data_IF_795389005398
#
_entry.id   IF_795389005398
#
_cell.length_a   1.000
_cell.length_b   1.000
_cell.length_c   1.000
_cell.angle_alpha   90.00
_cell.angle_beta   90.00
_cell.angle_gamma   90.00
#
_symmetry.space_group_name_H-M   'P 1'
#
loop_
_entity.id
_entity.type
_entity.pdbx_description
1 polymer ?
#
# COMPACT_ATOMS: atom_id res chain seq x y z
N UNK A 1 -44.22 -59.55 32.92
CA UNK A 1 -43.51 -58.99 31.83
C UNK A 1 -42.38 -60.52 30.94
N UNK A 2 -43.26 -60.90 30.04
CA UNK A 2 -42.03 -62.09 28.82
C UNK A 2 -40.69 -60.89 28.60
N UNK A 3 -40.14 -61.94 28.05
CA UNK A 3 -39.11 -61.30 27.40
C UNK A 3 -39.19 -60.54 25.90
N UNK A 4 -40.14 -61.20 25.30
CA UNK A 4 -40.79 -60.39 24.62
C UNK A 4 -41.57 -59.45 24.18
N UNK A 5 -41.95 -58.78 25.78
CA UNK A 5 -42.82 -57.25 26.04
C UNK A 5 -41.39 -56.15 26.44
N UNK A 6 -40.44 -56.79 26.99
CA UNK A 6 -39.05 -55.68 27.10
C UNK A 6 -38.29 -55.58 25.32
N UNK A 7 -38.46 -56.71 24.55
CA UNK A 7 -37.85 -56.37 23.44
C UNK A 7 -38.40 -55.25 22.42
N UNK A 8 -40.14 -55.31 22.54
CA UNK A 8 -41.25 -54.28 22.44
C UNK A 8 -40.81 -52.78 22.96
N UNK A 9 -40.58 -52.99 24.04
CA UNK A 9 -40.29 -51.42 24.61
C UNK A 9 -39.71 -51.00 24.16
N UNK A 10 -38.50 -51.53 23.72
CA UNK A 10 -36.99 -51.27 23.56
C UNK A 10 -36.65 -50.67 21.98
N UNK A 11 -37.68 -51.22 21.51
CA UNK A 11 -37.34 -51.29 20.31
C UNK A 11 -38.22 -49.85 19.75
N UNK A 12 -39.82 -49.74 20.70
CA UNK A 12 -40.77 -48.67 20.74
C UNK A 12 -39.77 -47.55 20.87
N UNK A 13 -38.93 -47.29 22.43
CA UNK A 13 -37.68 -46.19 22.89
C UNK A 13 -36.89 -45.69 21.55
N UNK A 14 -36.74 -46.38 20.84
CA UNK A 14 -35.67 -46.50 20.22
C UNK A 14 -36.07 -45.49 18.81
N UNK A 15 -37.01 -46.29 18.37
CA UNK A 15 -37.85 -45.65 17.14
C UNK A 15 -38.31 -44.15 17.79
N UNK A 16 -38.96 -43.84 18.98
CA UNK A 16 -39.33 -42.52 19.14
C UNK A 16 -37.96 -41.26 19.25
N UNK A 17 -37.12 -41.93 19.90
CA UNK A 17 -35.60 -41.15 19.91
C UNK A 17 -34.77 -40.78 18.35
N UNK A 18 -35.20 -41.60 17.58
CA UNK A 18 -34.69 -41.71 16.36
C UNK A 18 -35.74 -40.92 15.12
N UNK A 19 -36.48 -40.60 15.66
CA UNK A 19 -37.91 -39.59 14.60
C UNK A 19 -37.79 -38.66 15.68
N UNK A 20 -37.24 -38.12 16.68
CA UNK A 20 -37.16 -37.04 17.00
C UNK A 20 -35.53 -36.41 16.76
N UNK A 21 -34.63 -36.96 16.84
CA UNK A 21 -33.46 -37.18 16.07
C UNK A 21 -33.26 -36.56 14.68
N UNK A 22 -34.83 -37.03 14.11
CA UNK A 22 -34.62 -36.83 12.52
C UNK A 22 -34.64 -35.32 12.24
N UNK A 23 -36.13 -34.88 12.84
CA UNK A 23 -36.72 -33.69 12.98
C UNK A 23 -35.67 -32.83 13.41
N UNK A 24 -34.81 -32.73 14.57
CA UNK A 24 -33.54 -31.79 14.77
C UNK A 24 -32.45 -31.57 13.84
N UNK A 25 -32.40 -32.94 13.11
CA UNK A 25 -31.45 -32.77 11.91
C UNK A 25 -31.88 -32.04 10.43
N UNK A 26 -33.00 -31.89 10.78
CA UNK A 26 -33.91 -31.10 9.19
C UNK A 26 -33.75 -29.50 9.60
N UNK A 27 -33.91 -29.20 10.81
CA UNK A 27 -33.90 -28.04 11.34
C UNK A 27 -32.60 -27.29 11.46
N UNK A 28 -31.98 -27.90 11.84
CA UNK A 28 -30.12 -27.32 11.44
C UNK A 28 -29.47 -27.30 10.29
N UNK A 29 -30.12 -28.76 8.93
CA UNK A 29 -29.46 -27.94 7.99
C UNK A 29 -30.10 -26.50 7.24
N UNK A 30 -31.46 -26.28 7.30
CA UNK A 30 -31.93 -24.99 7.12
C UNK A 30 -31.35 -23.97 7.69
N UNK A 31 -31.09 -24.21 9.12
CA UNK A 31 -30.37 -22.53 9.83
C UNK A 31 -29.09 -22.77 9.35
N UNK A 32 -28.28 -23.48 8.79
CA UNK A 32 -26.74 -23.39 8.62
C UNK A 32 -26.48 -22.55 7.12
N UNK A 33 -27.38 -23.07 6.40
CA UNK A 33 -27.60 -22.39 5.05
C UNK A 33 -27.20 -20.71 5.14
N UNK A 34 -28.26 -20.52 6.23
CA UNK A 34 -29.06 -18.77 6.11
C UNK A 34 -28.04 -18.26 7.01
N UNK A 35 -27.15 -18.99 7.81
CA UNK A 35 -26.13 -18.10 8.44
C UNK A 35 -24.93 -17.76 7.72
N UNK A 36 -24.42 -18.82 6.58
CA UNK A 36 -23.41 -18.30 5.87
C UNK A 36 -24.16 -17.57 4.73
N UNK A 37 -25.28 -17.48 4.12
CA UNK A 37 -25.85 -16.50 2.94
C UNK A 37 -25.75 -14.68 4.10
N UNK A 38 -25.68 -15.18 5.23
CA UNK A 38 -25.51 -13.60 5.76
C UNK A 38 -24.24 -12.93 5.70
N UNK A 39 -23.03 -14.02 5.97
CA UNK A 39 -22.03 -13.47 6.00
C UNK A 39 -21.25 -12.79 5.00
N UNK A 40 -22.43 -12.85 3.52
CA UNK A 40 -22.12 -12.65 2.23
C UNK A 40 -21.95 -11.84 1.93
N UNK A 41 -22.97 -10.32 2.58
CA UNK A 41 -23.43 -9.13 2.70
C UNK A 41 -22.58 -8.24 4.18
N UNK A 42 -22.20 -7.37 3.17
CA UNK A 42 -21.82 -6.34 4.34
C UNK A 42 -20.13 -6.13 4.55
N UNK A 43 -19.53 -7.05 3.13
CA UNK A 43 -17.89 -6.27 2.40
C UNK A 43 -18.74 -4.71 1.89
N UNK A 44 -19.24 -3.85 2.72
CA UNK A 44 -19.33 -2.43 2.01
C UNK A 44 -17.85 -2.24 1.63
N UNK A 45 -17.11 -2.19 0.63
CA UNK A 45 -15.71 -1.63 0.10
C UNK A 45 -16.12 -0.22 0.63
N UNK A 46 -15.31 0.08 1.61
CA UNK A 46 -15.35 1.68 2.04
C UNK A 46 -14.50 2.24 0.48
N UNK A 47 -14.52 2.40 -0.26
CA UNK A 47 -14.28 3.12 -1.28
C UNK A 47 -13.19 4.07 -0.53
N UNK A 48 -12.43 3.95 0.34
CA UNK A 48 -11.23 5.01 0.62
C UNK A 48 -10.72 5.56 -0.42
N UNK A 49 -11.51 6.92 -0.81
CA UNK A 49 -10.72 8.24 -1.58
C UNK A 49 -9.21 8.23 -0.60
N UNK A 50 -8.87 8.46 -2.07
CA UNK A 50 -7.28 9.23 -1.72
C UNK A 50 -7.81 10.29 -1.34
N UNK A 51 -7.09 11.11 0.19
CA UNK A 51 -6.52 12.05 0.28
C UNK A 51 -6.37 13.11 -0.59
N UNK A 52 -6.64 14.63 -0.41
CA UNK A 52 -5.76 15.21 -1.28
C UNK A 52 -3.89 15.49 -0.55
N UNK A 53 -3.03 15.27 -1.78
CA UNK A 53 -1.18 15.75 -0.56
C UNK A 53 -1.15 16.92 -0.34
N UNK A 54 -0.82 16.58 1.07
CA UNK A 54 -0.88 17.91 2.00
C UNK A 54 0.22 19.07 0.92
N UNK A 55 0.45 20.33 1.46
CA UNK A 55 1.15 21.03 0.67
C UNK A 55 2.66 21.27 1.14
N UNK A 56 3.29 20.58 2.21
CA UNK A 56 4.47 20.65 3.02
C UNK A 56 4.74 19.34 2.89
N UNK A 57 4.77 18.29 1.88
CA UNK A 57 4.41 16.97 1.59
C UNK A 57 5.60 16.70 0.91
N UNK A 58 6.51 16.02 0.82
CA UNK A 58 7.27 15.26 -0.06
C UNK A 58 7.81 16.31 -0.88
N UNK A 59 8.39 16.07 -2.35
CA UNK A 59 8.90 16.91 -3.20
C UNK A 59 7.73 18.42 -3.75
N UNK A 60 6.73 18.25 -3.46
CA UNK A 60 5.47 19.15 -3.12
C UNK A 60 6.12 20.37 -2.02
N UNK A 61 6.39 19.97 -0.94
CA UNK A 61 6.59 20.48 0.46
C UNK A 61 8.13 21.36 -0.24
N UNK A 62 8.64 20.37 -0.53
CA UNK A 62 9.98 20.81 -0.54
C UNK A 62 10.30 21.95 -1.58
N UNK A 63 9.65 21.91 -2.52
CA UNK A 63 9.90 22.66 -3.97
C UNK A 63 9.49 24.26 -3.55
N UNK A 64 8.45 24.37 -2.59
CA UNK A 64 8.14 25.47 -2.50
C UNK A 64 9.00 26.22 -1.24
N UNK A 65 9.53 25.46 -0.34
CA UNK A 65 9.43 25.75 1.16
C UNK A 65 10.85 26.67 0.95
N UNK A 66 11.12 27.70 1.29
CA UNK A 66 12.18 28.97 1.15
C UNK A 66 12.74 28.62 2.32
N UNK A 67 12.96 27.75 3.21
CA UNK A 67 13.71 28.10 4.46
C UNK A 67 13.89 26.64 5.22
N UNK A 68 14.27 25.36 4.43
CA UNK A 68 14.15 24.08 4.88
C UNK A 68 15.30 24.33 5.62
N UNK A 69 14.98 23.37 6.95
CA UNK A 69 16.02 22.99 8.27
C UNK A 69 16.34 21.48 7.46
N UNK A 70 17.69 21.13 8.53
CA UNK A 70 17.78 19.24 8.29
C UNK A 70 16.31 18.48 8.58
N UNK A 71 15.77 18.76 9.60
CA UNK A 71 15.15 17.86 9.71
C UNK A 71 13.83 17.98 8.55
N UNK A 72 13.11 18.90 8.07
CA UNK A 72 12.37 19.39 6.80
C UNK A 72 13.01 18.38 5.51
N UNK A 73 14.42 18.62 5.40
CA UNK A 73 14.86 18.28 4.10
C UNK A 73 15.06 16.63 4.38
N UNK A 74 15.28 15.79 5.19
CA UNK A 74 15.17 14.55 5.73
C UNK A 74 13.66 13.81 5.61
N UNK A 75 12.79 14.63 5.89
CA UNK A 75 11.19 14.01 6.37
C UNK A 75 10.53 14.61 4.81
N UNK A 76 10.85 15.19 4.16
CA UNK A 76 10.73 15.74 2.72
C UNK A 76 10.91 14.60 1.62
N UNK A 77 12.70 14.43 1.91
CA UNK A 77 13.25 13.50 1.26
C UNK A 77 12.48 12.11 1.20
N UNK A 78 12.24 11.74 2.36
CA UNK A 78 11.78 10.02 2.57
C UNK A 78 10.07 9.95 2.48
N UNK A 79 9.33 11.13 2.45
CA UNK A 79 7.84 10.93 2.50
C UNK A 79 7.65 11.23 0.92
N UNK A 80 8.68 11.87 0.01
CA UNK A 80 8.38 11.60 -1.60
C UNK A 80 8.84 9.93 -1.87
N UNK A 81 10.01 9.50 -0.98
CA UNK A 81 10.02 8.11 -1.31
C UNK A 81 8.94 7.07 -1.10
N UNK A 82 8.58 7.56 0.11
CA UNK A 82 6.99 6.84 0.81
C UNK A 82 6.07 6.60 -0.41
N UNK A 83 6.00 8.28 -0.81
CA UNK A 83 4.49 8.33 -1.72
C UNK A 83 4.97 7.67 -3.38
N UNK A 84 6.44 7.06 -3.75
CA UNK A 84 6.49 6.59 -4.51
C UNK A 84 5.91 5.39 -4.81
N UNK A 85 6.65 4.25 -3.62
CA UNK A 85 6.34 3.23 -3.59
C UNK A 85 4.40 2.64 -2.85
N UNK A 86 4.06 3.67 -2.47
CA UNK A 86 2.61 3.90 -2.62
C UNK A 86 2.15 3.44 -3.92
N UNK A 87 2.95 4.44 -4.40
CA UNK A 87 2.09 5.06 -6.07
C UNK A 87 2.36 3.56 -7.06
N UNK A 88 3.64 2.89 -6.66
CA UNK A 88 4.06 2.15 -7.68
C UNK A 88 2.99 0.16 -7.10
N UNK A 89 2.71 0.45 -5.84
CA UNK A 89 2.19 -0.54 -5.06
C UNK A 89 0.76 -0.63 -5.80
N UNK A 90 0.20 0.33 -5.78
CA UNK A 90 -1.33 0.69 -6.52
C UNK A 90 -1.52 0.16 -7.49
N UNK A 91 -0.19 0.83 -8.68
CA UNK A 91 -0.20 0.61 -10.06
C UNK A 91 -0.07 -0.99 -10.06
N UNK A 92 0.86 -1.61 -9.65
CA UNK A 92 1.08 -2.74 -9.83
C UNK A 92 -0.02 -3.64 -9.42
N UNK A 93 -0.82 -3.42 -8.71
CA UNK A 93 -2.02 -3.96 -7.82
C UNK A 93 -3.10 -4.11 -8.86
N UNK A 94 -3.28 -2.80 -9.89
CA UNK A 94 -4.38 -2.44 -10.62
C UNK A 94 -3.73 -3.31 -11.98
N UNK A 95 -2.77 -3.29 -12.41
CA UNK A 95 -1.83 -3.63 -14.22
C UNK A 95 -0.88 -4.86 -13.56
N UNK A 96 -0.99 -5.47 -12.76
CA UNK A 96 0.15 -6.52 -12.51
C UNK A 96 1.67 -6.07 -12.49
N UNK A 97 2.29 -7.15 -12.87
CA UNK A 97 3.72 -6.93 -12.80
C UNK A 97 4.78 -6.53 -13.70
N UNK A 98 4.62 -4.79 -14.26
CA UNK A 98 5.38 -3.90 -15.09
C UNK A 98 6.51 -3.87 -15.23
N UNK A 99 7.30 -4.52 -15.96
CA UNK A 99 9.11 -4.37 -15.19
C UNK A 99 9.31 -3.11 -14.75
N UNK A 100 9.18 -1.57 -15.23
CA UNK A 100 9.38 -0.42 -15.27
C UNK A 100 9.33 -0.38 -13.21
N UNK A 101 7.60 -0.43 -12.97
CA UNK A 101 7.32 -0.29 -11.70
C UNK A 101 7.95 -0.94 -10.67
N UNK A 102 8.05 -2.38 -10.85
CA UNK A 102 8.32 -3.12 -10.03
C UNK A 102 9.61 -3.08 -9.74
N UNK A 103 10.78 -2.31 -11.09
CA UNK A 103 12.31 -2.52 -10.74
C UNK A 103 12.59 -1.19 -10.08
N UNK A 104 11.82 -0.31 -10.53
CA UNK A 104 11.67 1.40 -9.87
C UNK A 104 11.54 1.52 -8.58
N UNK A 105 10.02 0.90 -7.92
CA UNK A 105 10.03 0.29 -7.07
C UNK A 105 10.91 -0.48 -5.74
N UNK A 106 11.38 -1.06 -6.30
CA UNK A 106 12.52 -1.68 -5.66
C UNK A 106 13.57 -1.09 -5.63
N UNK A 107 14.03 0.40 -6.58
CA UNK A 107 15.31 1.46 -6.25
C UNK A 107 14.66 2.10 -5.04
N UNK A 108 13.49 3.00 -4.95
CA UNK A 108 12.73 3.31 -3.99
C UNK A 108 12.59 2.96 -2.73
N UNK A 109 13.02 1.85 -2.31
CA UNK A 109 13.50 1.00 -1.25
C UNK A 109 14.43 1.30 -0.53
N UNK A 110 15.57 1.31 -1.72
CA UNK A 110 16.97 1.60 -1.28
C UNK A 110 17.35 2.71 -1.00
N UNK A 111 16.63 4.15 -1.85
CA UNK A 111 16.66 5.11 -1.23
C UNK A 111 16.20 5.38 0.01
N UNK A 112 15.10 4.92 0.11
CA UNK A 112 14.44 4.57 1.86
C UNK A 112 15.37 4.41 3.04
N UNK A 113 16.24 3.23 2.76
CA UNK A 113 16.99 2.38 3.57
C UNK A 113 18.10 3.68 3.65
N UNK A 114 18.73 4.31 2.34
CA UNK A 114 19.63 5.04 2.23
C UNK A 114 19.56 6.49 3.48
N UNK A 115 18.27 6.52 3.32
CA UNK A 115 18.00 8.15 4.29
C UNK A 115 17.82 7.81 5.55
N UNK A 116 17.24 6.47 6.12
CA UNK A 116 16.63 5.74 7.94
C UNK A 116 18.28 6.58 8.28
N UNK A 117 19.37 5.76 7.92
CA UNK A 117 20.91 5.87 8.67
C UNK A 117 20.92 8.15 9.35
N UNK A 118 20.30 8.75 8.25
CA UNK A 118 20.59 10.50 8.55
C UNK A 118 19.89 10.47 9.80
N UNK A 119 18.96 9.99 9.97
CA UNK A 119 17.10 10.41 11.04
C UNK A 119 18.36 10.05 12.25
N UNK A 120 18.99 8.59 12.21
CA UNK A 120 19.26 8.02 13.67
C UNK A 120 20.65 9.22 13.71
N UNK A 121 21.96 9.42 12.86
CA UNK A 121 22.49 10.17 13.44
C UNK A 121 22.13 11.60 13.87
N UNK A 122 21.44 11.96 13.24
CA UNK A 122 21.22 13.10 14.00
C UNK A 122 20.09 13.67 14.47
N UNK A 123 19.57 12.21 15.38
CA UNK A 123 18.06 12.30 16.28
C UNK A 123 17.50 13.01 15.49
N UNK A 124 17.24 12.53 14.85
CA UNK A 124 15.71 13.39 14.56
C UNK A 124 14.74 12.22 14.19
N UNK A 125 13.54 11.92 14.58
CA UNK A 125 12.05 11.57 14.22
C UNK A 125 12.09 11.08 13.04
N UNK A 126 11.75 9.47 13.16
CA UNK A 126 11.31 9.35 11.38
C UNK A 126 10.23 9.60 11.17
N UNK A 127 9.40 10.10 10.38
CA UNK A 127 8.15 10.27 10.34
C UNK A 127 6.91 8.93 9.84
N UNK A 128 5.78 9.08 10.63
CA UNK A 128 5.06 8.20 9.96
C UNK A 128 4.81 7.89 8.57
N UNK A 129 4.99 6.28 8.07
CA UNK A 129 4.79 6.16 6.67
C UNK A 129 2.95 6.51 6.46
N UNK A 130 2.31 7.79 6.02
CA UNK A 130 1.03 7.75 5.77
C UNK A 130 0.75 8.10 4.25
N UNK A 131 1.84 7.46 3.11
CA UNK A 131 1.49 7.64 1.61
C UNK A 131 0.97 6.81 1.02
N UNK A 132 0.08 6.10 1.27
CA UNK A 132 -0.81 5.38 0.64
C UNK A 132 -2.29 5.87 1.18
N UNK A 133 -2.82 6.92 2.04
CA UNK A 133 -3.73 7.98 1.82
C UNK A 133 -3.44 9.12 0.59
N UNK A 134 -2.23 9.19 0.35
CA UNK A 134 -2.38 10.31 -0.80
C UNK A 134 -2.61 9.73 -2.29
N UNK A 135 -1.78 8.77 -2.49
CA UNK A 135 -2.00 7.82 -3.89
C UNK A 135 -3.24 7.94 -4.66
N UNK A 136 -3.25 7.84 -5.78
CA UNK A 136 -4.86 7.19 -6.40
C UNK A 136 -4.07 6.64 -7.96
N UNK A 137 -4.55 5.39 -8.29
CA UNK A 137 -4.26 4.61 -9.26
C UNK A 137 -4.61 5.26 -10.69
N UNK A 138 -4.08 6.03 -11.61
CA UNK A 138 -4.23 6.49 -12.81
C UNK A 138 -5.39 5.23 -13.89
N UNK A 139 -6.27 5.85 -14.24
CA UNK A 139 -7.29 4.97 -15.08
C UNK A 139 -6.62 4.28 -16.41
N UNK A 140 -5.15 4.67 -16.73
CA UNK A 140 -4.60 3.75 -18.08
C UNK A 140 -3.48 3.75 -17.40
N UNK A 141 -2.43 2.57 -18.38
CA UNK A 141 -1.22 2.86 -18.32
C UNK A 141 -0.36 4.05 -18.02
N UNK A 142 -0.34 4.20 -19.67
CA UNK A 142 -0.31 5.97 -20.31
C UNK A 142 -0.35 6.65 -19.29
N UNK A 143 -1.64 7.15 -18.43
CA UNK A 143 -1.79 7.97 -17.47
C UNK A 143 -0.29 7.64 -16.54
N UNK A 144 -0.66 6.37 -15.91
CA UNK A 144 0.36 5.56 -14.85
C UNK A 144 1.96 6.00 -15.57
N UNK A 145 2.14 5.75 -16.34
CA UNK A 145 3.77 6.03 -16.96
C UNK A 145 3.80 7.62 -17.27
N UNK A 146 2.89 8.61 -17.32
CA UNK A 146 3.05 10.17 -17.74
C UNK A 146 2.67 10.55 -15.45
N UNK A 147 2.33 9.67 -14.85
CA UNK A 147 2.28 10.29 -13.25
C UNK A 147 3.91 9.86 -12.80
N UNK A 148 4.22 8.74 -13.20
CA UNK A 148 5.47 7.82 -13.02
C UNK A 148 6.73 9.02 -13.71
N UNK A 149 6.56 9.61 -14.88
CA UNK A 149 7.20 10.74 -15.93
C UNK A 149 7.77 12.10 -14.58
N UNK A 150 6.06 12.36 -14.55
CA UNK A 150 6.33 13.80 -13.45
C UNK A 150 6.66 13.66 -12.06
N UNK A 151 6.37 12.46 -11.67
CA UNK A 151 7.26 11.99 -10.60
C UNK A 151 8.36 11.95 -10.21
N UNK A 152 9.19 11.54 -10.98
CA UNK A 152 10.46 11.44 -11.31
C UNK A 152 11.24 13.15 -12.07
N UNK A 153 10.20 13.52 -12.66
CA UNK A 153 10.92 15.16 -12.48
C UNK A 153 10.68 15.76 -11.42
N UNK A 154 10.07 16.15 -10.25
CA UNK A 154 9.58 16.56 -8.82
C UNK A 154 10.80 15.81 -8.70
N UNK A 155 10.49 14.57 -8.02
CA UNK A 155 11.55 14.06 -7.38
C UNK A 155 13.26 14.80 -7.31
N UNK A 156 13.54 14.44 -8.69
CA UNK A 156 14.97 15.00 -9.65
C UNK A 156 14.59 17.12 -9.17
N UNK A 157 13.87 17.04 -9.01
CA UNK A 157 14.24 18.12 -8.76
C UNK A 157 14.13 19.36 -7.05
N UNK A 158 13.29 18.16 -6.56
CA UNK A 158 13.88 18.31 -4.85
C UNK A 158 15.32 17.95 -4.38
N UNK A 159 15.44 16.77 -5.41
CA UNK A 159 17.33 16.20 -4.09
C UNK A 159 18.12 17.55 -5.12
N UNK A 160 18.05 17.79 -5.81
CA UNK A 160 18.83 19.11 -6.81
C UNK A 160 18.54 20.31 -5.77
N UNK A 161 17.25 20.33 -5.25
CA UNK A 161 17.53 21.77 -4.40
C UNK A 161 18.26 21.30 -2.91
N UNK A 162 17.70 20.11 -2.55
CA UNK A 162 18.06 19.63 -1.09
C UNK A 162 19.24 19.74 -0.98
N UNK A 163 20.16 19.17 -2.15
CA UNK A 163 21.86 18.91 -2.53
C UNK A 163 22.49 20.00 -2.29
N UNK A 164 21.46 21.71 -2.37
CA UNK A 164 22.13 22.39 -2.98
C UNK A 164 22.05 23.72 -1.59
N UNK A 165 21.56 23.00 -0.25
CA UNK A 165 20.88 23.74 0.77
C UNK A 165 22.11 24.03 1.72
N UNK A 166 22.98 25.37 1.95
CA UNK A 166 24.25 25.58 2.20
C UNK A 166 24.53 25.15 3.80
N UNK A 167 23.62 25.22 4.44
CA UNK A 167 23.12 24.77 6.00
C UNK A 167 23.13 23.14 6.08
N UNK A 168 23.03 22.23 5.16
CA UNK A 168 22.88 20.93 5.59
C UNK A 168 24.30 20.48 5.11
N UNK A 169 24.82 19.23 6.53
CA UNK A 169 25.96 18.83 6.72
C UNK A 169 25.86 17.85 5.25
N UNK A 170 27.43 18.01 4.90
CA UNK A 170 27.62 17.21 3.53
C UNK A 170 27.58 15.52 3.40
N UNK A 171 27.37 15.24 4.51
CA UNK A 171 26.80 13.48 3.96
C UNK A 171 25.86 13.55 3.70
N UNK A 172 24.90 14.23 4.38
CA UNK A 172 23.48 14.38 3.66
C UNK A 172 23.01 14.66 2.69
N UNK A 173 24.35 15.99 2.10
CA UNK A 173 24.08 16.35 1.06
C UNK A 173 24.83 15.42 -0.35
N UNK A 174 25.56 14.68 0.27
CA UNK A 174 26.68 13.27 -0.70
C UNK A 174 25.02 12.71 -1.02
N UNK A 175 23.81 12.24 0.02
CA UNK A 175 22.94 11.04 -0.30
C UNK A 175 22.35 11.64 -1.01
N UNK A 176 21.19 13.14 -1.15
CA UNK A 176 20.58 14.26 -2.23
C UNK A 176 21.43 13.87 -3.29
N UNK A 177 22.45 14.49 -3.82
CA UNK A 177 23.08 14.07 -5.41
C UNK A 177 22.68 12.70 -5.70
N UNK A 178 23.45 11.66 -4.95
CA UNK A 178 23.13 9.75 -5.21
C UNK A 178 21.90 9.84 -5.45
N UNK A 179 21.38 10.40 -5.01
CA UNK A 179 19.21 9.96 -4.87
C UNK A 179 18.88 10.79 -6.20
N UNK A 180 18.71 11.77 -6.29
CA UNK A 180 18.53 12.69 -7.12
C UNK A 180 19.27 12.09 -8.84
N UNK A 181 20.58 12.12 -8.80
CA UNK A 181 21.44 11.00 -9.81
C UNK A 181 20.80 9.60 -10.55
N UNK A 182 20.32 8.78 -9.31
CA UNK A 182 19.53 7.73 -8.89
C UNK A 182 17.80 7.86 -9.87
N UNK A 183 17.46 8.82 -9.49
CA UNK A 183 15.96 9.49 -10.14
C UNK A 183 15.85 9.61 -11.83
N UNK A 184 17.23 9.76 -11.57
CA UNK A 184 17.45 10.17 -13.61
C UNK A 184 17.25 8.73 -14.69
N UNK A 185 17.68 7.73 -13.87
CA UNK A 185 17.68 6.67 -14.55
C UNK A 185 16.28 6.29 -14.33
N UNK A 186 15.65 6.33 -13.55
CA UNK A 186 13.78 5.70 -13.19
C UNK A 186 12.99 6.82 -14.23
N UNK A 187 13.36 8.28 -14.83
CA UNK A 187 12.69 9.11 -15.19
C UNK A 187 13.02 8.48 -16.62
N UNK A 188 14.25 8.00 -17.46
CA UNK A 188 14.58 7.28 -18.65
C UNK A 188 13.93 6.13 -18.65
N UNK A 189 13.59 5.21 -17.80
CA UNK A 189 12.86 4.25 -17.66
C UNK A 189 11.26 4.74 -17.96
N UNK A 190 10.86 4.66 -17.53
CA UNK A 190 9.38 5.65 -17.42
C UNK A 190 9.19 6.27 -18.62
N UNK A 191 10.07 7.31 -19.25
CA UNK A 191 9.78 7.86 -20.57
C UNK A 191 9.82 7.04 -21.57
N UNK A 192 10.85 5.51 -21.32
CA UNK A 192 11.02 4.54 -22.59
C UNK A 192 9.36 3.70 -22.09
N UNK A 193 9.00 3.50 -21.52
CA UNK A 193 7.69 2.64 -20.75
C UNK A 193 6.43 3.54 -21.57
N UNK A 194 6.56 5.21 -21.35
CA UNK A 194 5.80 6.07 -21.93
C UNK A 194 5.51 5.98 -23.64
N UNK A 195 6.71 5.81 -24.17
CA UNK A 195 6.98 5.80 -25.45
C UNK A 195 6.03 4.75 -26.27
N UNK A 196 5.88 3.46 -25.21
CA UNK A 196 5.07 2.48 -26.01
C UNK A 196 3.32 2.80 -26.09
N UNK A 197 3.03 3.91 -25.73
CA UNK A 197 1.48 4.53 -25.81
C UNK A 197 1.16 5.89 -26.87
N UNK A 198 2.94 6.03 -27.44
CA UNK A 198 2.41 7.16 -27.89
C UNK A 198 1.69 6.50 -29.74
#
# INVERSE_FOLDING_TARGET
MTSTDKNYIKLHLYRKVNQQKGKVSKVKKVAIVAIISFIFFNFNLLEVKAEALPENYGAKGALQDSSITLEEALTYALEDEYLAQARYDDIIKEYGEIRPFTQIKVAEQRHITALLPLFTRYNISVPENKASQYTTTPKTLKEAFEAGVQGEIDNIAMYQKLANLPDLPQDVQSVMVRLGDASKNHLAAFKQGLSQYQ
#
